data_IF_368720094446
#
_entry.id   IF_368720094446
#
_cell.length_a   1.000
_cell.length_b   1.000
_cell.length_c   1.000
_cell.angle_alpha   90.00
_cell.angle_beta   90.00
_cell.angle_gamma   90.00
#
_symmetry.space_group_name_H-M   'P 1'
#
loop_
_entity.id
_entity.type
_entity.pdbx_description
1 polymer ?
#
# COMPACT_ATOMS: atom_id res chain seq x y z
N UNK A 1 -4.40 3.39 2.52
CA UNK A 1 -2.92 2.81 3.68
C UNK A 1 -3.24 1.63 4.78
N UNK A 2 -4.24 0.70 4.47
CA UNK A 2 -4.08 -0.25 5.68
C UNK A 2 -3.12 -1.37 5.18
N UNK A 3 -2.73 -1.65 4.29
CA UNK A 3 -1.73 -2.87 4.02
C UNK A 3 -0.71 -3.24 4.73
N UNK A 4 -0.15 -1.59 5.18
CA UNK A 4 1.10 -1.97 5.50
C UNK A 4 1.41 -2.13 7.18
N UNK A 5 -0.18 -1.75 7.78
CA UNK A 5 -0.18 -1.61 9.36
C UNK A 5 -0.46 -3.20 9.43
N UNK A 6 -0.99 -4.12 8.72
CA UNK A 6 -1.55 -5.48 8.54
C UNK A 6 -0.19 -6.26 8.18
N UNK A 7 0.53 -5.87 7.37
CA UNK A 7 2.06 -6.90 7.54
C UNK A 7 2.71 -6.81 8.89
N UNK A 8 2.82 -5.31 9.90
CA UNK A 8 3.90 -5.04 10.80
C UNK A 8 3.07 -6.41 11.90
N UNK A 9 1.25 -5.91 12.11
CA UNK A 9 0.03 -6.54 12.80
C UNK A 9 0.23 -8.05 12.52
N UNK A 10 0.18 -8.96 11.57
CA UNK A 10 1.04 -10.29 11.39
C UNK A 10 1.99 -10.88 11.47
N UNK A 11 3.22 -9.71 11.84
CA UNK A 11 4.52 -10.11 12.56
C UNK A 11 4.09 -10.24 13.63
N UNK A 12 3.05 -9.57 14.94
CA UNK A 12 3.11 -9.51 15.74
C UNK A 12 1.94 -10.57 16.46
N UNK A 13 0.68 -11.18 15.38
CA UNK A 13 0.01 -11.58 16.32
C UNK A 13 1.11 -13.27 16.26
N UNK A 14 -0.04 -14.04 17.54
CA UNK A 14 0.34 -15.06 17.96
C UNK A 14 -0.49 -15.72 17.32
N UNK A 15 0.03 -17.28 17.02
CA UNK A 15 -0.93 -18.08 16.74
C UNK A 15 -2.16 -18.78 17.69
N UNK A 16 -3.13 -18.44 17.54
CA UNK A 16 -4.46 -18.65 18.16
C UNK A 16 -4.09 -19.70 19.09
N UNK A 17 -4.02 -21.14 18.44
CA UNK A 17 -3.57 -22.62 19.16
C UNK A 17 -2.90 -22.15 20.60
N UNK A 18 -1.82 -21.22 20.54
CA UNK A 18 -1.15 -21.25 22.04
C UNK A 18 -1.84 -20.30 23.09
N UNK A 19 -2.70 -19.55 22.61
CA UNK A 19 -3.56 -18.23 23.27
C UNK A 19 -4.46 -19.24 24.23
N UNK A 20 -4.92 -20.58 23.56
CA UNK A 20 -6.36 -21.32 24.47
C UNK A 20 -5.51 -21.84 25.88
N UNK A 21 -3.93 -21.84 25.89
CA UNK A 21 -3.78 -22.89 26.95
C UNK A 21 -3.05 -21.78 28.17
N UNK A 22 -3.25 -20.62 28.04
CA UNK A 22 -2.70 -19.50 29.07
C UNK A 22 -4.12 -18.71 29.65
N UNK A 23 -4.94 -18.96 29.75
CA UNK A 23 -6.27 -17.82 30.26
C UNK A 23 -6.30 -18.73 31.89
N UNK A 24 -5.78 -19.18 32.72
CA UNK A 24 -5.67 -19.33 33.66
C UNK A 24 -4.86 -18.40 34.78
N UNK A 25 -5.40 -17.15 34.87
CA UNK A 25 -4.62 -16.49 36.30
C UNK A 25 -4.76 -14.63 35.82
N UNK A 26 -5.79 -14.39 36.58
CA UNK A 26 -6.04 -12.56 36.73
C UNK A 26 -4.86 -11.92 36.96
N UNK A 27 -4.30 -10.86 36.61
CA UNK A 27 -4.14 -9.86 37.19
C UNK A 27 -4.02 -8.75 36.13
N UNK A 28 -5.09 -7.01 36.11
CA UNK A 28 -4.90 -6.16 35.53
C UNK A 28 -4.17 -5.49 35.90
N UNK A 29 -3.04 -5.65 36.39
CA UNK A 29 -2.01 -4.61 36.52
C UNK A 29 -1.67 -3.29 35.94
N UNK A 30 -1.48 -1.86 36.64
CA UNK A 30 -0.78 -0.96 35.74
C UNK A 30 0.61 -1.20 34.80
N UNK A 31 1.07 -2.03 35.87
CA UNK A 31 2.41 -2.88 34.55
C UNK A 31 1.87 -3.38 33.26
N UNK A 32 0.55 -3.22 33.02
CA UNK A 32 0.61 -4.45 31.81
C UNK A 32 -0.05 -3.05 30.53
N UNK A 33 -0.58 -2.01 31.23
CA UNK A 33 -1.30 -0.74 30.42
C UNK A 33 0.48 -0.21 30.05
N UNK A 34 2.13 -0.06 30.59
CA UNK A 34 2.90 0.40 30.65
C UNK A 34 4.04 -0.89 29.58
N UNK A 35 3.84 -1.95 29.78
CA UNK A 35 3.91 -2.81 29.11
C UNK A 35 3.28 -2.55 27.40
N UNK A 36 2.34 -2.37 27.28
CA UNK A 36 1.85 -2.12 26.19
C UNK A 36 2.27 -1.17 25.43
N UNK A 37 2.18 0.24 26.00
CA UNK A 37 2.60 1.37 25.48
C UNK A 37 4.49 0.86 24.87
N UNK A 38 5.06 0.79 26.15
CA UNK A 38 6.27 0.65 25.38
C UNK A 38 6.66 -0.73 24.32
N UNK A 39 5.34 -1.72 24.19
CA UNK A 39 5.43 -2.56 23.02
C UNK A 39 4.95 -1.84 21.74
N UNK A 40 3.71 -0.83 21.89
CA UNK A 40 3.66 -0.06 20.92
C UNK A 40 4.10 1.04 20.37
N UNK A 41 5.01 1.85 21.25
CA UNK A 41 6.13 2.00 20.87
C UNK A 41 7.41 1.41 19.98
N UNK A 42 7.71 0.25 20.09
CA UNK A 42 8.74 -0.61 19.85
C UNK A 42 7.74 -1.16 18.02
N UNK A 43 6.63 -1.29 18.27
CA UNK A 43 6.45 -1.71 16.50
C UNK A 43 6.23 -0.37 15.94
N UNK A 44 6.34 1.12 16.15
CA UNK A 44 6.16 2.07 15.76
C UNK A 44 7.71 2.32 15.13
N UNK A 45 8.33 2.33 16.00
CA UNK A 45 9.57 2.16 15.05
C UNK A 45 10.43 1.10 14.53
N UNK A 46 9.69 -0.39 14.56
CA UNK A 46 9.68 -1.51 13.68
C UNK A 46 9.24 -0.97 12.14
N UNK A 47 8.07 -0.49 12.50
CA UNK A 47 7.65 0.24 11.38
C UNK A 47 7.88 0.75 10.27
N UNK A 48 8.38 2.09 11.15
CA UNK A 48 9.42 3.23 10.39
C UNK A 48 10.56 2.40 10.18
N UNK A 49 11.24 1.70 10.39
CA UNK A 49 12.21 0.60 9.88
C UNK A 49 12.43 0.22 8.60
N UNK A 50 10.98 -0.35 8.97
CA UNK A 50 10.66 -1.12 7.38
C UNK A 50 10.22 -0.23 6.12
N UNK A 51 9.56 0.48 6.46
CA UNK A 51 9.44 2.27 5.44
C UNK A 51 11.03 2.62 4.86
N UNK A 52 11.46 2.97 6.02
CA UNK A 52 12.84 3.14 5.65
C UNK A 52 13.52 2.44 4.43
N UNK A 53 13.47 0.88 4.85
CA UNK A 53 14.33 -0.21 3.94
C UNK A 53 13.61 -0.67 2.74
N UNK A 54 11.95 0.17 2.58
CA UNK A 54 11.48 -0.10 1.47
C UNK A 54 12.32 1.18 0.67
N UNK A 55 12.08 2.85 1.18
CA UNK A 55 12.79 3.54 0.43
C UNK A 55 14.04 3.67 -0.06
N UNK A 56 15.09 3.04 0.59
CA UNK A 56 16.13 2.54 0.41
C UNK A 56 16.18 1.10 -0.09
N UNK A 57 15.83 1.01 -0.93
CA UNK A 57 15.27 -0.92 -1.38
C UNK A 57 15.75 -2.24 -0.30
N UNK A 58 16.57 -1.80 0.71
CA UNK A 58 17.04 -2.65 1.22
C UNK A 58 17.35 -2.84 2.83
N UNK A 59 16.89 -3.48 3.70
CA UNK A 59 17.11 -3.38 5.24
C UNK A 59 18.69 -3.47 5.67
N UNK A 60 18.96 -2.39 6.86
CA UNK A 60 20.48 -2.65 7.08
C UNK A 60 20.08 -3.91 7.75
N UNK A 61 21.70 -4.50 7.90
CA UNK A 61 21.93 -5.66 9.13
C UNK A 61 21.44 -5.66 10.53
N UNK A 62 21.99 -4.18 10.66
CA UNK A 62 21.32 -3.68 12.36
C UNK A 62 20.75 -3.39 12.71
N UNK A 63 19.33 -2.79 11.63
CA UNK A 63 18.44 -3.25 11.44
C UNK A 63 17.42 -4.20 11.86
N UNK A 64 17.39 -5.22 11.14
CA UNK A 64 17.36 -6.84 10.65
C UNK A 64 17.62 -7.47 12.00
N UNK A 65 18.68 -7.18 12.61
CA UNK A 65 19.29 -7.73 13.96
C UNK A 65 18.37 -7.17 15.16
N UNK A 66 18.04 -5.47 15.02
CA UNK A 66 17.47 -4.74 16.11
C UNK A 66 15.58 -5.49 15.82
N UNK A 67 15.27 -5.71 14.94
CA UNK A 67 13.77 -6.02 14.48
C UNK A 67 13.61 -7.45 14.97
N UNK A 68 14.66 -8.39 14.54
CA UNK A 68 14.94 -9.32 15.42
C UNK A 68 14.68 -9.83 16.75
N UNK A 69 15.53 -8.52 17.38
CA UNK A 69 15.60 -9.09 18.89
C UNK A 69 13.89 -8.86 19.55
N UNK A 70 13.61 -7.58 18.86
CA UNK A 70 11.73 -6.82 19.01
C UNK A 70 11.18 -8.64 19.11
N UNK A 71 11.09 -8.98 17.88
CA UNK A 71 10.34 -10.47 17.59
C UNK A 71 10.53 -11.48 18.16
N UNK A 72 11.56 -11.74 18.34
CA UNK A 72 12.50 -13.10 19.52
C UNK A 72 11.53 -12.92 20.74
N UNK A 73 11.83 -11.06 21.75
CA UNK A 73 11.24 -10.71 23.14
C UNK A 73 9.44 -11.31 22.82
N UNK A 74 9.16 -10.92 22.13
CA UNK A 74 7.86 -11.20 21.76
C UNK A 74 6.69 -12.66 21.19
N UNK A 75 7.62 -13.54 20.30
CA UNK A 75 6.96 -14.75 20.31
C UNK A 75 7.63 -15.51 20.89
N UNK A 76 9.34 -15.39 21.97
CA UNK A 76 9.52 -16.54 22.51
C UNK A 76 10.69 -17.27 21.51
N UNK A 77 10.22 -16.81 20.37
CA UNK A 77 11.18 -17.45 18.84
C UNK A 77 12.97 -16.77 19.49
N UNK A 78 13.92 -17.76 18.89
CA UNK A 78 15.16 -17.68 19.17
C UNK A 78 15.71 -16.56 18.08
N UNK A 79 16.77 -15.66 18.56
CA UNK A 79 17.32 -14.69 17.55
C UNK A 79 17.33 -15.24 15.78
N UNK A 80 17.88 -16.27 15.69
CA UNK A 80 17.85 -16.04 14.12
C UNK A 80 16.87 -16.57 13.37
N UNK A 81 15.49 -17.08 14.39
CA UNK A 81 14.70 -17.72 13.09
C UNK A 81 13.85 -16.34 13.48
N UNK A 82 13.88 -15.48 14.46
CA UNK A 82 13.58 -14.23 14.39
C UNK A 82 14.02 -12.94 13.55
N UNK A 83 14.86 -12.77 13.14
CA UNK A 83 15.52 -12.09 11.80
C UNK A 83 15.26 -12.92 10.72
N UNK A 84 15.24 -14.37 10.39
CA UNK A 84 14.67 -14.85 9.34
C UNK A 84 13.04 -14.39 8.80
N UNK A 85 12.71 -14.35 10.24
CA UNK A 85 10.79 -13.84 9.92
C UNK A 85 10.77 -12.41 9.21
N UNK A 86 11.85 -11.93 9.41
CA UNK A 86 11.76 -10.29 9.74
C UNK A 86 11.96 -10.21 8.43
N UNK A 87 13.29 -10.97 7.70
CA UNK A 87 13.64 -10.95 6.62
C UNK A 87 12.75 -11.13 5.03
N UNK A 88 12.08 -12.29 5.22
CA UNK A 88 10.96 -12.87 4.36
C UNK A 88 10.06 -12.03 4.42
N UNK A 89 9.55 -11.30 5.63
CA UNK A 89 8.34 -10.75 5.63
C UNK A 89 8.91 -9.43 4.94
N UNK A 90 9.84 -8.95 4.85
CA UNK A 90 10.32 -7.78 4.14
C UNK A 90 10.24 -7.91 2.61
N UNK A 91 10.68 -9.26 2.52
CA UNK A 91 11.03 -9.90 1.24
C UNK A 91 9.37 -9.80 -0.06
N UNK A 92 8.47 -10.41 1.16
CA UNK A 92 7.53 -10.17 0.81
C UNK A 92 6.75 -8.76 0.34
N UNK A 93 6.78 -8.20 1.44
CA UNK A 93 6.26 -6.99 1.49
C UNK A 93 6.68 -6.22 0.50
N UNK A 94 8.25 -6.27 -0.10
CA UNK A 94 9.12 -5.55 -1.64
C UNK A 94 7.94 -6.21 -3.12
N UNK A 95 7.48 -7.07 -2.71
CA UNK A 95 6.98 -7.83 -4.14
C UNK A 95 5.62 -7.42 -3.79
N UNK A 96 4.83 -7.54 -3.05
CA UNK A 96 3.55 -7.14 -3.02
C UNK A 96 3.63 -5.55 -3.75
N UNK A 97 4.49 -4.74 -3.25
CA UNK A 97 4.73 -3.13 -3.52
C UNK A 97 5.22 -3.11 -4.58
N UNK A 98 6.10 -3.76 -5.45
CA UNK A 98 6.41 -4.18 -7.06
C UNK A 98 4.83 -4.69 -7.68
N UNK A 99 4.67 -5.48 -7.45
CA UNK A 99 3.07 -5.63 -8.42
C UNK A 99 2.31 -4.45 -8.13
N UNK A 100 1.90 -3.94 -7.17
CA UNK A 100 1.25 -2.76 -6.62
C UNK A 100 0.93 -2.00 -7.48
N UNK A 101 2.68 -1.28 -7.57
CA UNK A 101 3.33 -0.48 -8.73
C UNK A 101 3.38 -0.64 -9.86
N UNK A 102 3.55 -2.17 -10.71
CA UNK A 102 3.26 -2.22 -12.00
C UNK A 102 2.23 -2.26 -12.08
N UNK A 103 0.32 -2.85 -11.24
CA UNK A 103 -0.40 -2.43 -11.98
C UNK A 103 -0.93 -1.05 -12.12
N UNK A 104 -0.26 -0.39 -11.01
CA UNK A 104 -0.78 1.15 -11.02
C UNK A 104 -0.51 2.05 -12.80
N UNK A 105 1.23 1.51 -13.19
CA UNK A 105 1.59 1.74 -14.63
C UNK A 105 0.57 1.37 -15.49
N UNK A 106 0.16 -0.03 -15.91
CA UNK A 106 -0.42 -0.50 -16.61
C UNK A 106 -1.91 0.10 -16.28
N UNK A 107 -2.50 0.85 -15.39
CA UNK A 107 -3.60 1.29 -15.51
C UNK A 107 -3.51 3.09 -16.00
N UNK A 108 -2.57 3.36 -15.63
CA UNK A 108 -2.21 5.05 -16.27
C UNK A 108 -1.88 4.61 -18.09
N UNK A 109 -0.98 3.88 -18.44
CA UNK A 109 -1.09 3.70 -19.95
C UNK A 109 -2.02 3.17 -20.46
N UNK A 110 -2.91 2.49 -19.81
CA UNK A 110 -4.56 2.26 -20.71
C UNK A 110 -4.97 3.61 -20.54
N UNK A 111 -5.33 4.84 -19.35
CA UNK A 111 -6.12 5.17 -19.76
C UNK A 111 -5.56 6.76 -20.79
N UNK A 112 -4.14 6.63 -21.10
CA UNK A 112 -3.34 7.53 -21.45
C UNK A 112 -3.79 6.63 -23.17
N UNK A 113 -3.76 6.00 -23.64
CA UNK A 113 -4.39 5.03 -24.78
C UNK A 113 -5.71 5.74 -25.12
N UNK A 114 -6.36 5.27 -24.12
CA UNK A 114 -8.39 5.59 -24.20
C UNK A 114 -8.52 6.96 -24.73
N UNK A 115 -7.41 7.92 -23.46
CA UNK A 115 -7.83 9.34 -23.53
C UNK A 115 -7.47 9.70 -25.32
N UNK A 116 -6.59 9.42 -25.74
CA UNK A 116 -5.76 9.54 -26.66
C UNK A 116 -7.16 8.75 -28.13
N UNK A 117 -7.68 7.65 -27.92
CA UNK A 117 -8.84 7.51 -28.57
C UNK A 117 -10.00 7.90 -28.53
N UNK A 118 -10.21 8.78 -27.77
CA UNK A 118 -11.36 9.70 -27.28
C UNK A 118 -11.23 10.63 -27.46
N UNK A 119 -9.74 11.26 -27.61
CA UNK A 119 -9.94 12.47 -28.83
C UNK A 119 -10.05 12.74 -29.99
N UNK A 120 -9.36 11.37 -30.86
CA UNK A 120 -9.89 11.09 -31.90
C UNK A 120 -10.98 11.09 -32.29
N UNK A 121 -12.05 10.26 -31.19
CA UNK A 121 -13.39 10.69 -31.77
C UNK A 121 -14.02 11.96 -31.60
N UNK A 122 -13.80 12.83 -30.29
CA UNK A 122 -14.28 14.01 -30.21
C UNK A 122 -13.84 15.10 -31.40
N UNK A 123 -12.58 15.08 -31.98
CA UNK A 123 -12.24 15.30 -33.08
C UNK A 123 -13.38 14.99 -34.39
N UNK A 124 -13.73 13.77 -34.34
CA UNK A 124 -14.21 13.33 -35.50
C UNK A 124 -15.76 14.06 -35.64
N UNK A 125 -16.23 13.94 -34.06
CA UNK A 125 -17.21 14.80 -34.39
C UNK A 125 -17.54 15.82 -34.18
N UNK A 126 -16.41 16.87 -33.97
CA UNK A 126 -16.51 18.53 -33.68
C UNK A 126 -16.08 18.36 -35.37
N UNK A 127 -15.22 18.19 -36.34
CA UNK A 127 -15.22 17.85 -38.22
C UNK A 127 -17.01 17.66 -38.46
N UNK A 128 -17.48 17.01 -37.99
CA UNK A 128 -19.09 16.47 -38.42
C UNK A 128 -19.77 17.85 -37.96
N UNK A 129 -19.89 18.25 -36.39
CA UNK A 129 -20.46 19.43 -36.09
C UNK A 129 -20.48 20.75 -36.70
N UNK A 130 -18.56 20.99 -37.71
CA UNK A 130 -18.48 21.80 -37.78
C UNK A 130 -19.00 22.00 -39.22
N UNK A 131 -18.99 20.78 -39.88
CA UNK A 131 -19.70 20.98 -41.07
C UNK A 131 -21.20 21.13 -41.48
N UNK A 132 -22.15 20.94 -40.35
CA UNK A 132 -23.44 20.95 -40.58
C UNK A 132 -23.03 22.70 -39.84
N UNK A 133 -22.95 22.73 -38.93
CA UNK A 133 -23.08 24.37 -39.13
C UNK A 133 -22.63 25.15 -40.29
N UNK A 134 -21.27 24.95 -40.73
CA UNK A 134 -21.13 26.15 -41.75
C UNK A 134 -22.49 26.03 -42.93
N UNK A 135 -23.02 24.45 -43.31
CA UNK A 135 -24.11 24.49 -44.21
C UNK A 135 -25.79 25.46 -43.52
N UNK A 136 -25.08 24.90 -42.57
CA UNK A 136 -26.86 25.67 -41.78
C UNK A 136 -26.43 27.74 -41.65
N UNK A 137 -25.21 27.84 -41.51
CA UNK A 137 -24.81 29.38 -41.43
C UNK A 137 -25.10 29.79 -42.96
N UNK A 138 -24.84 28.94 -43.65
CA UNK A 138 -24.92 29.32 -45.81
C UNK A 138 -26.38 29.81 -46.04
N UNK A 139 -27.26 28.93 -45.15
CA UNK A 139 -28.57 28.46 -45.69
C UNK A 139 -29.24 29.62 -44.95
N UNK A 140 -28.87 29.83 -43.36
CA UNK A 140 -29.20 30.62 -42.43
C UNK A 140 -29.70 32.25 -42.78
N UNK A 141 -28.28 32.60 -43.45
CA UNK A 141 -28.29 34.10 -43.74
C UNK A 141 -29.11 34.64 -44.70
N UNK A 142 -29.63 33.72 -45.47
CA UNK A 142 -30.81 33.76 -46.29
C UNK A 142 -32.19 34.22 -46.34
N UNK A 143 -32.87 34.00 -44.92
CA UNK A 143 -33.49 34.17 -44.29
C UNK A 143 -33.55 35.78 -43.43
N UNK A 144 -32.66 36.29 -43.22
CA UNK A 144 -32.64 37.75 -42.06
C UNK A 144 -32.90 39.05 -42.99
N UNK A 145 -32.66 38.54 -44.73
CA UNK A 145 -33.27 39.85 -45.61
C UNK A 145 -34.74 39.90 -45.95
N UNK A 146 -35.18 39.02 -46.01
CA UNK A 146 -37.39 39.39 -46.06
C UNK A 146 -37.50 39.52 -44.35
#
# INVERSE_FOLDING_TARGET
MGSMGYGVDSLFRKDPAVAASASSGGQTDSSTVSADRSGVASQAEVGRIFINGIRTGSLSPDDTHYAGQVVARRTGLSQQDAEKRVTDTYARAQATLKQAADKAKAAADDARKASAYGALWLFVSLLIGAFVASLAATCGGRRRDL
#
